data_IF_986395977368
#
_entry.id   IF_986395977368
#
_cell.length_a   1.000
_cell.length_b   1.000
_cell.length_c   1.000
_cell.angle_alpha   90.00
_cell.angle_beta   90.00
_cell.angle_gamma   90.00
#
_symmetry.space_group_name_H-M   'P 1'
#
loop_
_entity.id
_entity.type
_entity.pdbx_description
1 polymer ?
#
# COMPACT_ATOMS: atom_id res chain seq x y z
N UNK A 1 33.42 -26.56 -25.89
CA UNK A 1 31.89 -26.92 -26.27
C UNK A 1 31.33 -26.56 -25.25
N UNK A 2 31.84 -26.92 -23.80
CA UNK A 2 30.69 -26.87 -22.87
C UNK A 2 30.77 -25.49 -22.16
N UNK A 3 31.65 -24.82 -21.91
CA UNK A 3 32.08 -23.30 -21.68
C UNK A 3 31.00 -22.16 -22.58
N UNK A 4 30.79 -22.97 -24.32
CA UNK A 4 29.78 -22.27 -25.15
C UNK A 4 28.40 -22.24 -24.65
N UNK A 5 27.58 -23.76 -24.31
CA UNK A 5 26.73 -24.26 -23.45
C UNK A 5 26.46 -23.05 -22.17
N UNK A 6 27.05 -22.92 -21.11
CA UNK A 6 27.37 -22.22 -19.94
C UNK A 6 26.94 -20.83 -20.61
N UNK A 7 27.84 -20.31 -21.36
CA UNK A 7 27.44 -18.66 -22.14
C UNK A 7 25.68 -18.99 -22.63
N UNK A 8 25.59 -19.77 -23.71
CA UNK A 8 24.32 -19.69 -24.06
C UNK A 8 23.18 -19.60 -22.87
N UNK A 9 23.31 -20.33 -22.05
CA UNK A 9 22.39 -21.00 -20.60
C UNK A 9 22.43 -18.94 -20.30
N UNK A 10 23.43 -18.71 -20.16
CA UNK A 10 23.36 -17.29 -19.20
C UNK A 10 22.71 -16.26 -19.95
N UNK A 11 23.18 -16.24 -21.68
CA UNK A 11 22.15 -15.23 -22.31
C UNK A 11 20.85 -15.13 -22.32
N UNK A 12 20.40 -16.73 -22.24
CA UNK A 12 19.09 -16.81 -22.62
C UNK A 12 18.26 -16.50 -20.86
N UNK A 13 19.04 -16.75 -20.08
CA UNK A 13 18.45 -16.44 -18.98
C UNK A 13 18.84 -14.96 -18.75
N UNK A 14 19.69 -14.47 -18.66
CA UNK A 14 19.58 -12.74 -18.49
C UNK A 14 18.42 -12.55 -19.91
N UNK A 15 18.42 -12.29 -20.79
CA UNK A 15 16.96 -12.07 -21.42
C UNK A 15 15.86 -11.98 -20.39
N UNK A 16 15.71 -12.97 -20.12
CA UNK A 16 14.88 -13.14 -19.45
C UNK A 16 14.06 -13.13 -18.30
N UNK A 17 15.31 -12.53 -17.27
CA UNK A 17 15.33 -11.45 -16.51
C UNK A 17 15.30 -9.83 -16.41
N UNK A 18 16.00 -9.95 -17.62
CA UNK A 18 15.69 -8.06 -18.62
C UNK A 18 14.09 -7.97 -18.99
N UNK A 19 13.58 -8.70 -19.64
CA UNK A 19 12.26 -9.07 -19.98
C UNK A 19 11.33 -8.86 -18.67
N UNK A 20 11.23 -9.74 -17.82
CA UNK A 20 10.64 -9.55 -16.57
C UNK A 20 10.65 -8.22 -15.99
N UNK A 21 12.06 -7.71 -15.36
CA UNK A 21 12.15 -6.91 -15.12
C UNK A 21 11.46 -5.03 -15.51
N UNK A 22 11.44 -5.53 -17.27
CA UNK A 22 10.68 -4.76 -17.57
C UNK A 22 9.24 -4.19 -17.51
N UNK A 23 8.65 -5.51 -17.48
CA UNK A 23 7.29 -5.25 -17.64
C UNK A 23 6.65 -4.88 -15.79
N UNK A 24 7.91 -5.28 -15.06
CA UNK A 24 8.05 -4.90 -13.50
C UNK A 24 7.54 -3.54 -13.34
N UNK A 25 8.98 -3.03 -14.24
CA UNK A 25 9.33 -1.62 -14.36
C UNK A 25 8.00 -0.28 -15.07
N UNK A 26 7.79 -0.97 -15.77
CA UNK A 26 6.08 -0.11 -16.50
C UNK A 26 4.88 -1.01 -15.86
N UNK A 27 4.41 -1.72 -14.77
CA UNK A 27 3.99 -1.90 -13.72
C UNK A 27 4.16 -0.87 -12.81
N UNK A 28 5.35 -1.16 -11.97
CA UNK A 28 5.74 0.40 -11.37
C UNK A 28 5.54 1.65 -11.58
N UNK A 29 5.82 1.55 -13.15
CA UNK A 29 5.77 3.40 -13.70
C UNK A 29 4.21 3.98 -13.75
N UNK A 30 3.36 2.92 -14.50
CA UNK A 30 2.08 3.25 -14.97
C UNK A 30 1.00 2.84 -14.26
N UNK A 31 1.24 1.85 -13.12
CA UNK A 31 -0.37 1.26 -12.55
C UNK A 31 0.14 1.94 -10.78
N UNK A 32 1.26 1.92 -11.04
CA UNK A 32 1.49 2.29 -9.36
C UNK A 32 2.03 3.94 -8.84
N UNK A 33 2.50 4.51 -10.20
CA UNK A 33 3.10 5.86 -10.32
C UNK A 33 4.33 5.86 -9.62
N UNK A 34 4.83 4.57 -8.54
CA UNK A 34 6.02 4.95 -7.65
C UNK A 34 7.54 4.99 -8.65
N UNK A 35 7.97 5.85 -8.36
CA UNK A 35 8.85 6.45 -8.81
C UNK A 35 10.48 6.03 -8.18
N UNK A 36 9.94 5.24 -7.02
CA UNK A 36 11.51 5.14 -6.41
C UNK A 36 11.01 3.52 -6.44
N UNK A 37 10.31 3.01 -6.81
CA UNK A 37 10.37 1.07 -7.48
C UNK A 37 10.32 0.98 -8.79
N UNK A 38 10.26 2.16 -9.60
CA UNK A 38 11.39 2.41 -10.57
C UNK A 38 12.42 1.82 -10.76
N UNK A 39 12.56 3.40 -9.79
CA UNK A 39 14.45 3.70 -10.05
C UNK A 39 15.02 2.25 -9.37
N UNK A 40 14.50 1.69 -8.16
CA UNK A 40 15.03 0.28 -7.70
C UNK A 40 15.15 -0.98 -8.64
N UNK A 41 14.15 -1.12 -9.62
CA UNK A 41 14.10 -2.05 -10.27
C UNK A 41 15.09 -1.90 -11.38
N UNK A 42 15.32 -0.68 -12.10
CA UNK A 42 16.09 -0.29 -13.07
C UNK A 42 17.55 -0.46 -12.30
N UNK A 43 17.72 -0.13 -11.14
CA UNK A 43 19.40 -0.73 -10.52
C UNK A 43 19.39 -1.65 -10.77
N UNK A 44 18.51 -2.80 -10.02
CA UNK A 44 18.36 -4.44 -10.06
C UNK A 44 19.14 -4.63 -11.72
N UNK A 45 18.14 -4.28 -12.81
CA UNK A 45 18.44 -4.26 -14.10
C UNK A 45 20.29 -4.03 -14.35
N UNK A 46 20.18 -3.12 -14.00
CA UNK A 46 21.76 -2.07 -14.21
C UNK A 46 22.57 -3.25 -13.41
N UNK A 47 22.48 -3.50 -12.05
CA UNK A 47 23.15 -4.76 -11.35
C UNK A 47 23.54 -5.65 -12.00
N UNK A 48 22.49 -6.43 -12.35
CA UNK A 48 22.56 -7.55 -13.39
C UNK A 48 23.65 -7.43 -14.81
N UNK A 49 23.25 -6.29 -15.09
CA UNK A 49 24.64 -6.19 -16.09
C UNK A 49 25.99 -6.36 -15.81
N UNK A 50 25.94 -5.83 -14.63
CA UNK A 50 27.70 -5.27 -14.60
C UNK A 50 28.01 -6.91 -13.85
N UNK A 51 27.27 -7.78 -12.51
CA UNK A 51 27.92 -8.95 -12.66
C UNK A 51 27.72 -9.97 -13.50
N UNK A 52 27.03 -10.09 -14.73
CA UNK A 52 27.25 -10.39 -16.05
C UNK A 52 28.43 -10.33 -16.88
N UNK A 53 29.34 -9.11 -16.48
CA UNK A 53 30.50 -8.35 -17.16
C UNK A 53 31.55 -9.42 -17.43
N UNK A 54 31.68 -9.86 -16.36
CA UNK A 54 32.67 -11.85 -16.68
C UNK A 54 32.52 -12.35 -17.75
N UNK A 55 31.35 -12.80 -18.33
CA UNK A 55 31.27 -12.84 -20.08
C UNK A 55 30.70 -11.66 -21.06
N UNK A 56 31.77 -11.28 -22.08
CA UNK A 56 31.22 -10.17 -22.40
C UNK A 56 30.24 -10.39 -23.57
N UNK A 57 29.93 -9.49 -24.15
CA UNK A 57 28.43 -9.39 -24.77
C UNK A 57 28.46 -9.97 -26.26
N UNK A 58 29.55 -9.68 -26.98
CA UNK A 58 29.92 -10.29 -27.68
C UNK A 58 30.12 -12.32 -27.65
N UNK A 59 31.00 -12.45 -26.73
CA UNK A 59 30.58 -14.19 -26.28
C UNK A 59 29.23 -14.18 -26.03
N UNK A 60 28.22 -13.75 -25.24
CA UNK A 60 27.21 -14.30 -24.90
C UNK A 60 26.00 -13.80 -26.18
N UNK A 61 26.04 -13.17 -27.27
CA UNK A 61 25.87 -13.00 -28.83
C UNK A 61 26.16 -14.31 -29.42
N UNK A 62 27.30 -14.73 -29.52
CA UNK A 62 27.65 -15.65 -30.35
C UNK A 62 27.82 -16.97 -29.55
N UNK A 63 27.09 -17.39 -28.99
CA UNK A 63 26.79 -18.46 -28.44
C UNK A 63 25.21 -19.02 -28.70
N UNK A 64 24.42 -17.83 -28.90
CA UNK A 64 23.06 -17.92 -29.40
C UNK A 64 22.84 -19.03 -30.31
N UNK A 65 21.78 -19.51 -30.62
CA UNK A 65 21.36 -20.76 -31.38
C UNK A 65 19.57 -21.08 -31.09
N UNK A 66 19.12 -19.94 -31.88
CA UNK A 66 17.79 -20.00 -31.46
C UNK A 66 16.92 -21.20 -32.45
N UNK A 67 17.61 -21.60 -33.50
CA UNK A 67 17.09 -22.59 -34.29
C UNK A 67 17.66 -23.89 -34.06
N UNK A 68 18.58 -24.12 -33.21
CA UNK A 68 18.58 -25.40 -32.59
C UNK A 68 18.36 -25.33 -30.87
N UNK A 69 17.66 -24.33 -30.60
CA UNK A 69 16.75 -24.23 -29.40
C UNK A 69 16.03 -25.53 -28.79
N UNK A 70 16.16 -26.66 -28.05
CA UNK A 70 15.24 -27.56 -27.87
C UNK A 70 14.29 -27.18 -26.81
N UNK A 71 12.81 -27.54 -27.00
CA UNK A 71 11.83 -27.63 -26.11
C UNK A 71 10.91 -25.71 -26.55
N UNK A 72 11.50 -25.24 -27.59
CA UNK A 72 10.36 -24.11 -27.97
C UNK A 72 9.00 -24.02 -28.06
N UNK A 73 8.62 -25.07 -28.36
CA UNK A 73 6.87 -25.14 -28.74
C UNK A 73 6.55 -25.59 -27.39
N UNK A 74 7.28 -26.09 -26.58
CA UNK A 74 6.42 -26.36 -24.97
C UNK A 74 6.04 -25.10 -24.49
N UNK A 75 4.76 -24.83 -25.05
CA UNK A 75 3.74 -24.26 -24.37
C UNK A 75 2.71 -24.71 -22.89
N UNK A 76 2.53 -24.27 -22.19
CA UNK A 76 1.88 -24.45 -21.30
C UNK A 76 0.82 -23.85 -21.26
N UNK A 77 -0.60 -25.06 -21.24
CA UNK A 77 -1.86 -24.27 -21.39
C UNK A 77 -2.23 -22.95 -20.46
N UNK A 78 -1.45 -22.95 -18.93
CA UNK A 78 -1.47 -21.63 -18.14
C UNK A 78 -0.87 -20.42 -18.74
N UNK A 79 -0.10 -20.31 -19.63
CA UNK A 79 0.71 -19.19 -20.13
C UNK A 79 -0.03 -18.14 -20.66
N UNK A 80 -1.34 -18.69 -21.28
CA UNK A 80 -2.07 -17.40 -22.35
C UNK A 80 -3.03 -16.40 -21.16
N UNK A 81 -2.83 -17.65 -20.13
CA UNK A 81 -4.51 -17.17 -18.96
C UNK A 81 -3.96 -16.53 -18.33
N UNK A 82 -4.64 -15.12 -17.99
CA UNK A 82 -4.24 -13.88 -16.41
C UNK A 82 -5.45 -13.55 -16.48
N UNK A 83 -5.55 -13.97 -14.90
CA UNK A 83 -6.98 -13.40 -14.38
C UNK A 83 -7.25 -11.43 -14.19
N UNK A 84 -6.27 -11.20 -14.05
CA UNK A 84 -5.67 -9.71 -13.49
C UNK A 84 -4.06 -9.35 -13.74
N UNK A 85 -3.86 -8.04 -13.20
CA UNK A 85 -2.80 -7.44 -12.93
C UNK A 85 -2.23 -8.17 -12.16
N UNK A 86 -2.44 -8.63 -11.03
CA UNK A 86 -1.70 -8.85 -9.72
C UNK A 86 -1.03 -10.67 -10.37
N UNK A 87 -1.77 -10.99 -11.08
CA UNK A 87 -1.23 -12.44 -12.18
C UNK A 87 0.01 -12.51 -12.94
N UNK A 88 0.26 -10.90 -13.81
CA UNK A 88 0.97 -10.41 -14.66
C UNK A 88 2.39 -10.38 -13.88
N UNK A 89 2.18 -9.62 -12.30
CA UNK A 89 3.18 -9.45 -12.15
C UNK A 89 3.79 -10.42 -11.28
N UNK A 90 3.02 -11.01 -10.80
CA UNK A 90 3.60 -12.59 -9.90
C UNK A 90 4.23 -12.87 -10.36
N UNK A 91 3.82 -13.78 -12.17
CA UNK A 91 4.16 -14.48 -12.75
C UNK A 91 6.00 -13.66 -13.48
N UNK A 92 5.89 -12.71 -13.98
CA UNK A 92 7.10 -11.62 -13.97
C UNK A 92 8.16 -11.92 -12.81
N UNK A 93 7.58 -11.48 -11.59
CA UNK A 93 8.53 -12.00 -10.46
C UNK A 93 9.17 -13.14 -10.32
N UNK A 94 8.36 -14.41 -10.60
CA UNK A 94 8.86 -15.41 -10.67
C UNK A 94 9.70 -16.20 -11.38
N UNK A 95 9.56 -15.13 -12.94
CA UNK A 95 9.85 -15.79 -14.08
C UNK A 95 11.83 -15.34 -13.87
N UNK A 96 11.47 -13.83 -12.94
CA UNK A 96 12.87 -13.28 -12.87
C UNK A 96 13.89 -14.19 -12.04
N UNK A 97 13.06 -14.37 -10.68
CA UNK A 97 13.67 -15.35 -9.59
C UNK A 97 14.47 -16.68 -10.15
N UNK A 98 13.83 -17.26 -11.14
CA UNK A 98 14.15 -18.68 -11.18
C UNK A 98 15.09 -17.89 -12.29
N UNK A 99 15.22 -17.22 -13.68
CA UNK A 99 16.16 -17.26 -14.18
C UNK A 99 17.24 -16.75 -13.25
N UNK A 100 17.45 -15.61 -12.47
CA UNK A 100 18.53 -15.28 -11.49
C UNK A 100 18.98 -16.61 -10.98
N UNK A 101 18.31 -17.26 -10.82
CA UNK A 101 18.71 -18.52 -9.61
C UNK A 101 19.43 -19.70 -10.92
N UNK A 102 19.10 -19.85 -11.93
CA UNK A 102 19.69 -20.94 -13.25
C UNK A 102 21.29 -19.65 -13.18
N UNK A 103 21.12 -18.37 -13.51
CA UNK A 103 22.13 -18.07 -13.73
C UNK A 103 23.37 -18.19 -11.98
N UNK A 104 22.78 -17.91 -11.00
CA UNK A 104 23.40 -18.11 -10.53
C UNK A 104 24.52 -19.38 -10.22
N UNK A 105 23.55 -20.31 -10.28
CA UNK A 105 24.30 -21.84 -10.28
C UNK A 105 25.70 -21.71 -11.86
N UNK A 106 24.89 -21.76 -12.97
CA UNK A 106 25.98 -21.69 -13.84
C UNK A 106 27.00 -20.68 -13.76
N UNK A 107 26.95 -19.78 -13.50
CA UNK A 107 28.15 -18.79 -13.27
C UNK A 107 29.28 -19.27 -12.48
N UNK A 108 28.79 -19.86 -11.22
CA UNK A 108 30.01 -20.51 -10.35
C UNK A 108 30.71 -20.97 -10.76
N UNK A 109 30.94 -21.79 -12.41
CA UNK A 109 31.58 -22.41 -13.25
C UNK A 109 32.15 -21.28 -13.90
N UNK A 110 32.16 -20.61 -14.22
CA UNK A 110 33.20 -19.38 -15.15
C UNK A 110 34.00 -18.14 -13.63
N UNK A 111 32.87 -17.83 -12.70
CA UNK A 111 33.35 -16.78 -11.82
C UNK A 111 32.97 -16.47 -10.54
N UNK A 112 33.08 -17.83 -9.51
CA UNK A 112 32.40 -17.14 -8.33
C UNK A 112 31.99 -16.42 -7.77
N UNK A 113 32.69 -15.11 -7.77
CA UNK A 113 32.62 -14.03 -7.07
C UNK A 113 31.24 -13.30 -7.92
N UNK A 114 31.12 -13.08 -8.68
CA UNK A 114 29.92 -12.79 -10.06
C UNK A 114 28.67 -14.33 -9.79
N UNK A 115 28.87 -15.07 -9.46
CA UNK A 115 27.63 -16.00 -8.86
C UNK A 115 26.66 -15.31 -7.59
N UNK A 116 28.26 -14.75 -6.41
CA UNK A 116 27.30 -14.58 -5.18
C UNK A 116 27.14 -12.86 -5.35
N UNK A 117 27.52 -12.54 -6.66
CA UNK A 117 26.74 -11.16 -6.65
C UNK A 117 25.37 -11.42 -6.84
N UNK A 118 24.95 -12.11 -8.24
CA UNK A 118 23.35 -12.28 -8.67
C UNK A 118 22.92 -13.43 -7.20
N UNK A 119 23.49 -14.26 -6.42
CA UNK A 119 22.60 -14.27 -5.84
C UNK A 119 22.31 -13.69 -4.75
N UNK A 120 23.08 -12.41 -4.70
CA UNK A 120 22.05 -10.98 -3.99
C UNK A 120 21.18 -10.14 -4.18
N UNK A 121 21.22 -9.88 -5.78
CA UNK A 121 20.72 -9.96 -6.58
C UNK A 121 19.17 -10.40 -6.89
N UNK A 122 19.28 -11.85 -6.63
CA UNK A 122 18.46 -12.44 -6.53
C UNK A 122 17.52 -12.39 -5.29
N UNK A 123 18.37 -12.38 -4.14
CA UNK A 123 17.46 -11.77 -2.79
C UNK A 123 16.84 -9.97 -2.91
N UNK A 124 17.61 -9.39 -3.27
CA UNK A 124 16.70 -8.21 -3.38
C UNK A 124 15.88 -8.23 -4.30
N UNK A 125 15.61 -8.75 -5.13
CA UNK A 125 14.29 -9.33 -6.20
C UNK A 125 12.79 -9.90 -5.05
N UNK A 126 13.10 -10.54 -4.15
CA UNK A 126 12.03 -11.12 -3.45
C UNK A 126 11.71 -9.96 -2.20
N UNK A 127 13.10 -8.60 -2.00
CA UNK A 127 12.19 -8.08 -1.24
C UNK A 127 11.62 -6.35 -2.21
N UNK A 128 11.75 -6.24 -3.11
CA UNK A 128 11.09 -5.81 -4.41
C UNK A 128 9.97 -6.91 -4.22
N UNK A 129 9.56 -7.51 -4.72
CA UNK A 129 8.61 -8.57 -4.82
C UNK A 129 7.44 -7.57 -4.02
N UNK A 130 7.75 -8.17 -2.61
CA UNK A 130 7.04 -8.02 -1.51
C UNK A 130 6.29 -6.16 -1.23
N UNK A 131 7.43 -5.23 -1.38
CA UNK A 131 6.92 -4.54 -1.45
C UNK A 131 6.07 -4.08 -2.59
N UNK A 132 6.38 -4.47 -4.10
CA UNK A 132 4.79 -4.00 -4.78
C UNK A 132 3.88 -4.67 -4.53
N UNK A 133 3.57 -6.19 -3.93
CA UNK A 133 2.73 -6.65 -4.20
C UNK A 133 1.57 -5.75 -2.88
N UNK A 134 2.41 -5.44 -1.84
CA UNK A 134 2.12 -4.23 -0.47
C UNK A 134 1.66 -3.31 -0.80
N UNK A 135 1.83 -2.53 -2.04
CA UNK A 135 1.58 -1.31 -2.42
C UNK A 135 -0.28 -1.70 -3.41
N UNK A 136 0.06 -2.59 -4.40
CA UNK A 136 -1.30 -2.67 -5.15
C UNK A 136 -2.28 -3.09 -3.92
N UNK A 137 -2.13 -4.39 -2.70
CA UNK A 137 -3.04 -4.40 -2.27
C UNK A 137 -3.55 -3.79 -1.20
N UNK A 138 -2.86 -2.06 -0.74
CA UNK A 138 -3.02 -1.07 -0.12
C UNK A 138 -4.60 -0.27 -0.83
N UNK A 139 -3.88 0.54 -1.65
CA UNK A 139 -4.75 1.08 -2.22
C UNK A 139 -6.01 0.55 -2.98
N UNK A 140 -5.93 -0.82 -3.08
CA UNK A 140 -6.94 -2.05 -3.65
C UNK A 140 -8.35 -1.54 -2.03
N UNK A 141 -7.50 -1.97 -1.05
CA UNK A 141 -8.10 -2.08 0.25
C UNK A 141 -8.46 -0.92 0.67
N UNK A 142 -7.74 0.68 0.14
CA UNK A 142 -8.28 1.77 0.67
C UNK A 142 -9.71 2.05 -0.64
N UNK A 143 -9.40 2.15 -1.56
CA UNK A 143 -10.53 2.25 -2.45
C UNK A 143 -12.56 1.19 -2.02
N UNK A 144 -11.99 0.26 -1.03
CA UNK A 144 -13.22 -0.79 -0.76
C UNK A 144 -13.40 -0.31 0.58
N UNK A 145 -12.39 0.44 1.37
CA UNK A 145 -12.77 1.23 3.05
C UNK A 145 -14.08 1.87 3.13
N UNK A 146 -15.10 1.36 3.87
CA UNK A 146 -15.88 2.38 4.18
C UNK A 146 -15.94 2.77 5.76
N UNK A 147 -15.49 2.26 6.59
CA UNK A 147 -15.00 2.47 7.91
C UNK A 147 -13.64 2.64 8.44
N UNK A 148 -13.55 3.69 8.79
CA UNK A 148 -12.21 4.32 9.48
C UNK A 148 -12.41 4.42 10.41
N UNK A 149 -11.67 3.97 11.80
CA UNK A 149 -11.16 3.97 13.11
C UNK A 149 -10.40 5.00 13.63
N UNK A 150 -10.62 6.09 14.14
CA UNK A 150 -9.07 6.51 15.05
C UNK A 150 -9.59 6.17 16.69
N UNK A 151 -8.39 5.47 16.86
CA UNK A 151 -8.17 4.54 17.66
C UNK A 151 -7.04 5.58 18.97
N UNK A 152 -7.12 5.96 20.31
CA UNK A 152 -6.50 6.58 21.26
C UNK A 152 -5.12 5.40 21.61
N UNK A 153 -4.45 5.62 21.72
CA UNK A 153 -2.75 5.07 22.55
C UNK A 153 -3.12 4.66 23.95
N UNK A 154 -3.53 5.86 24.51
CA UNK A 154 -3.41 6.05 26.10
C UNK A 154 -4.05 4.60 26.76
N UNK A 155 -4.42 4.72 28.22
CA UNK A 155 -4.34 3.62 29.07
C UNK A 155 -2.57 3.12 29.18
N UNK A 156 -2.50 1.39 29.70
CA UNK A 156 -1.70 0.99 29.46
C UNK A 156 -1.57 0.17 27.73
N UNK A 157 -0.29 -0.58 27.76
CA UNK A 157 -0.57 -1.15 26.76
C UNK A 157 -1.08 -2.34 26.28
N UNK A 158 -1.51 -3.29 27.36
CA UNK A 158 -2.36 -3.96 27.67
C UNK A 158 -3.62 -4.17 27.22
N UNK A 159 -3.96 -2.59 28.04
CA UNK A 159 -5.46 -2.16 27.17
C UNK A 159 -5.57 -1.88 26.21
N UNK A 160 -4.96 -1.12 25.33
CA UNK A 160 -4.49 -1.05 24.14
C UNK A 160 -4.49 -1.84 22.97
N UNK A 161 -4.18 -3.34 23.33
CA UNK A 161 -3.81 -4.60 22.76
C UNK A 161 -5.57 -4.97 22.90
N UNK A 162 -6.07 -5.53 23.79
CA UNK A 162 -7.28 -5.85 24.49
C UNK A 162 -8.39 -5.22 24.01
N UNK A 163 -8.10 -4.00 23.66
CA UNK A 163 -9.53 -3.17 22.64
C UNK A 163 -9.42 -3.10 21.37
N UNK A 164 -7.72 -3.00 20.45
CA UNK A 164 -7.67 -3.55 19.35
C UNK A 164 -8.26 -5.17 18.75
N UNK A 165 -7.62 -6.18 19.74
CA UNK A 165 -8.09 -7.27 19.45
C UNK A 165 -9.66 -8.03 19.71
N UNK A 166 -10.17 -7.35 19.89
CA UNK A 166 -11.45 -7.21 20.48
C UNK A 166 -12.51 -6.37 19.35
N UNK A 167 -11.78 -5.31 18.66
CA UNK A 167 -12.67 -4.93 17.52
C UNK A 167 -11.73 -5.43 16.38
N UNK A 168 -10.62 -6.35 16.26
CA UNK A 168 -10.22 -7.71 14.86
C UNK A 168 -10.94 -8.84 15.10
N UNK A 169 -11.39 -9.22 16.17
CA UNK A 169 -12.49 -10.51 16.33
C UNK A 169 -13.31 -10.30 15.88
N UNK A 170 -14.09 -9.12 15.67
CA UNK A 170 -15.58 -8.89 15.33
C UNK A 170 -15.93 -9.44 13.83
N UNK A 171 -17.10 -9.94 13.24
CA UNK A 171 -17.98 -10.22 12.43
C UNK A 171 -17.40 -9.10 11.28
N UNK A 172 -18.30 -7.65 11.78
CA UNK A 172 -17.71 -6.13 11.71
C UNK A 172 -16.42 -6.08 10.96
N UNK A 173 -16.24 -5.74 10.56
CA UNK A 173 -14.39 -5.92 10.31
C UNK A 173 -14.67 -3.90 10.00
N UNK A 174 -13.37 -3.82 10.52
CA UNK A 174 -12.98 -2.01 10.41
C UNK A 174 -12.39 -2.08 9.04
N UNK A 175 -12.25 -1.37 8.53
CA UNK A 175 -11.43 -1.44 7.16
C UNK A 175 -9.43 -0.39 7.33
N UNK A 176 -10.05 0.74 8.12
CA UNK A 176 -8.62 1.61 8.40
C UNK A 176 -8.71 1.65 9.91
N UNK A 177 -7.42 1.18 11.05
CA UNK A 177 -7.22 2.10 11.90
C UNK A 177 -6.09 3.11 11.73
N UNK A 178 -6.50 4.49 12.44
CA UNK A 178 -5.44 5.33 13.06
C UNK A 178 -5.43 4.98 14.47
N UNK A 179 -3.90 5.21 14.09
CA UNK A 179 -3.10 5.57 15.64
C UNK A 179 -3.00 6.86 15.83
N UNK A 180 -4.10 7.57 16.44
CA UNK A 180 -4.34 9.08 16.89
C UNK A 180 -4.17 9.33 18.46
N UNK A 181 -3.16 9.51 18.98
CA UNK A 181 -3.00 10.03 20.41
C UNK A 181 -2.40 11.16 20.39
N UNK A 182 -2.44 12.18 21.00
CA UNK A 182 -1.63 13.55 20.82
C UNK A 182 -1.42 14.00 22.41
N UNK A 183 -1.49 12.59 23.53
CA UNK A 183 -0.76 12.53 25.30
C UNK A 183 0.40 12.16 24.96
N UNK A 184 0.58 11.14 24.09
CA UNK A 184 1.89 9.99 24.65
C UNK A 184 2.83 10.52 23.44
N UNK A 185 4.32 10.45 24.49
CA UNK A 185 5.92 10.74 23.50
C UNK A 185 5.49 9.94 22.33
N UNK A 186 6.99 10.24 21.62
CA UNK A 186 7.22 9.70 20.36
C UNK A 186 7.86 8.47 20.57
N UNK A 187 8.18 7.68 22.13
CA UNK A 187 8.74 6.50 21.90
C UNK A 187 7.50 5.48 22.98
N UNK A 188 6.48 6.17 23.14
CA UNK A 188 5.08 5.36 23.62
C UNK A 188 4.16 5.44 21.95
N UNK A 189 4.53 6.49 21.55
CA UNK A 189 3.83 6.38 20.27
C UNK A 189 4.29 5.36 19.08
N UNK A 190 5.99 5.14 18.99
CA UNK A 190 6.41 4.24 18.27
C UNK A 190 6.01 3.01 19.03
N UNK A 191 6.37 2.55 20.08
CA UNK A 191 5.36 1.28 20.24
C UNK A 191 4.35 0.50 20.74
N UNK A 192 3.26 1.68 20.36
CA UNK A 192 1.89 1.53 20.28
C UNK A 192 1.59 1.24 19.22
N UNK A 193 2.26 2.24 17.84
CA UNK A 193 1.76 2.10 16.40
C UNK A 193 2.98 0.53 16.25
N UNK A 194 3.80 0.27 16.67
CA UNK A 194 4.42 -1.25 16.33
C UNK A 194 3.44 -2.45 16.90
N UNK A 195 2.70 -2.66 18.00
CA UNK A 195 2.05 -2.98 18.53
C UNK A 195 0.64 -2.98 17.34
N UNK A 196 0.17 -2.08 17.38
CA UNK A 196 -1.19 -2.00 16.04
C UNK A 196 -0.49 -2.78 15.09
N UNK A 197 0.67 -2.54 14.41
CA UNK A 197 0.73 -2.91 13.41
C UNK A 197 1.16 -4.36 13.57
N UNK A 198 1.45 -5.04 14.45
CA UNK A 198 2.15 -6.24 14.75
C UNK A 198 0.64 -7.27 14.89
N UNK A 199 -0.27 -6.40 15.67
CA UNK A 199 -1.99 -7.15 15.70
C UNK A 199 -2.61 -7.36 14.28
N UNK A 200 -2.84 -6.37 13.80
CA UNK A 200 -3.33 -6.49 12.62
C UNK A 200 -2.59 -6.88 10.94
N UNK A 201 -1.25 -7.90 11.29
CA UNK A 201 -0.49 -8.82 10.53
C UNK A 201 -1.59 -9.40 10.30
N UNK A 202 -1.82 -9.94 8.62
CA UNK A 202 -2.56 -11.31 8.22
C UNK A 202 -4.47 -11.03 8.07
N UNK A 203 -4.39 -9.59 8.50
CA UNK A 203 -6.03 -8.86 8.61
C UNK A 203 -5.55 -8.02 7.68
N UNK A 204 -7.10 -7.66 6.91
CA UNK A 204 -7.30 -6.75 5.69
C UNK A 204 -7.32 -5.53 6.36
N UNK A 205 -7.10 -5.26 7.44
CA UNK A 205 -7.09 -3.74 8.06
C UNK A 205 -5.88 -2.79 7.71
N UNK A 206 -5.90 -1.68 7.30
CA UNK A 206 -4.81 -0.86 7.09
C UNK A 206 -4.59 0.05 8.48
N UNK A 207 -3.13 0.33 8.73
CA UNK A 207 -2.78 0.82 9.68
C UNK A 207 -2.87 2.32 9.46
N UNK A 208 -3.11 3.10 9.95
CA UNK A 208 -1.95 4.54 9.63
C UNK A 208 -1.92 5.38 11.24
N UNK A 209 -0.75 6.16 10.71
CA UNK A 209 -0.32 6.78 12.10
C UNK A 209 -0.64 8.17 11.83
N UNK A 210 -1.62 9.31 12.79
CA UNK A 210 -1.30 10.30 12.63
C UNK A 210 -0.21 11.31 13.08
N UNK A 211 -0.53 12.28 11.78
CA UNK A 211 0.75 13.48 12.22
C UNK A 211 2.19 13.44 11.70
N UNK A 212 2.35 11.95 12.05
CA UNK A 212 4.03 11.96 12.25
C UNK A 212 4.24 10.79 11.04
N UNK A 213 4.65 11.11 10.06
CA UNK A 213 5.49 10.42 9.06
C UNK A 213 6.08 9.54 9.15
N UNK A 214 7.55 10.26 10.46
CA UNK A 214 8.32 9.36 10.56
C UNK A 214 8.35 8.36 11.56
N UNK A 215 7.68 8.39 12.66
CA UNK A 215 6.66 7.15 12.95
C UNK A 215 5.72 6.02 12.05
N UNK A 216 5.41 6.71 11.29
CA UNK A 216 4.58 5.13 10.41
C UNK A 216 6.08 4.75 9.98
N UNK A 217 6.53 5.15 9.15
CA UNK A 217 8.16 4.46 8.59
C UNK A 217 8.65 3.81 9.27
N UNK A 218 8.74 4.15 10.79
CA UNK A 218 9.42 3.34 11.66
C UNK A 218 8.80 1.96 12.35
N UNK A 219 7.50 1.96 12.25
CA UNK A 219 6.55 1.05 12.84
C UNK A 219 6.25 0.46 11.65
N UNK A 220 6.60 0.58 10.38
CA UNK A 220 5.92 -0.18 9.13
C UNK A 220 4.72 -0.29 8.98
N UNK A 221 4.14 1.39 9.36
CA UNK A 221 2.39 0.99 9.09
C UNK A 221 2.45 1.49 7.65
N UNK A 222 0.96 0.79 7.17
CA UNK A 222 0.29 1.31 5.77
C UNK A 222 0.37 3.19 4.95
N UNK A 223 0.20 4.25 5.98
CA UNK A 223 0.71 5.23 5.59
C UNK A 223 0.42 5.86 6.61
N UNK A 224 0.41 7.13 6.79
CA UNK A 224 0.24 8.87 7.35
C UNK A 224 -1.08 9.31 7.61
N UNK A 225 -1.65 9.58 8.04
CA UNK A 225 -2.56 10.78 8.13
C UNK A 225 -2.35 12.70 8.62
N UNK A 226 -2.15 13.40 7.67
CA UNK A 226 -1.77 15.13 8.04
C UNK A 226 -2.85 15.90 8.33
N UNK A 227 -2.62 16.61 8.88
CA UNK A 227 -3.30 17.69 9.04
C UNK A 227 -3.33 19.22 8.22
N UNK A 228 -3.96 20.12 8.35
CA UNK A 228 -2.93 21.30 7.18
C UNK A 228 -2.08 22.20 8.09
N UNK A 229 -2.04 21.53 9.43
CA UNK A 229 -0.66 22.52 10.19
C UNK A 229 0.85 21.63 10.33
N UNK A 230 0.65 20.53 10.11
CA UNK A 230 1.24 19.29 9.98
C UNK A 230 2.36 18.78 8.60
N UNK A 231 3.50 18.16 7.92
CA UNK A 231 4.11 18.15 7.31
C UNK A 231 2.72 17.97 5.54
N UNK A 232 3.16 19.00 4.98
CA UNK A 232 2.36 18.74 3.68
C UNK A 232 2.33 17.63 2.84
N UNK A 233 1.12 17.35 2.18
CA UNK A 233 1.52 15.81 1.29
C UNK A 233 2.57 15.35 0.61
N UNK A 234 2.76 16.05 -0.01
CA UNK A 234 4.08 15.80 -0.82
C UNK A 234 5.38 15.93 0.21
N UNK A 235 5.57 16.24 1.20
CA UNK A 235 6.96 16.79 2.04
C UNK A 235 6.28 15.00 2.84
N UNK A 236 4.97 14.86 2.96
CA UNK A 236 4.71 13.45 3.68
C UNK A 236 5.34 12.51 3.23
N UNK A 237 4.87 12.39 1.59
CA UNK A 237 4.98 11.12 0.65
C UNK A 237 6.60 11.41 0.31
N UNK A 238 7.38 12.49 0.44
CA UNK A 238 9.11 12.05 0.54
C UNK A 238 9.46 11.29 1.54
N UNK A 239 9.10 11.65 2.88
CA UNK A 239 9.54 10.88 3.84
C UNK A 239 8.69 9.66 4.17
N UNK A 240 7.25 9.06 3.71
CA UNK A 240 7.41 7.87 3.75
C UNK A 240 7.45 7.02 2.38
N UNK A 241 7.93 7.64 1.39
CA UNK A 241 7.76 6.70 0.30
C UNK A 241 6.76 6.54 -0.48
N UNK A 242 6.54 6.32 -1.82
CA UNK A 242 5.90 6.08 -2.57
C UNK A 242 4.19 4.87 -2.40
N UNK A 243 4.97 4.08 -1.98
CA UNK A 243 4.24 2.65 -1.49
C UNK A 243 3.13 2.88 -0.49
N UNK A 244 3.40 4.04 1.07
CA UNK A 244 2.52 3.94 1.66
C UNK A 244 1.61 5.22 1.33
N UNK A 245 0.54 5.05 2.26
CA UNK A 245 -0.88 5.81 2.17
C UNK A 245 -0.38 7.19 2.67
N UNK A 246 -1.17 8.35 1.97
CA UNK A 246 -0.99 10.12 2.47
C UNK A 246 -2.45 10.38 2.37
N UNK A 247 -3.05 10.34 3.84
CA UNK A 247 -4.06 10.71 3.89
C UNK A 247 -3.81 12.29 4.07
N UNK A 248 -5.05 13.00 4.28
CA UNK A 248 -5.09 14.85 4.52
C UNK A 248 -6.39 14.92 4.88
N UNK A 249 -6.77 15.80 5.72
CA UNK A 249 -7.97 16.27 6.52
C UNK A 249 -8.33 17.83 5.70
N UNK A 250 -9.50 17.92 5.55
CA UNK A 250 -10.09 18.96 5.01
C UNK A 250 -11.10 19.82 5.16
N UNK A 251 -11.36 21.00 4.94
CA UNK A 251 -12.12 22.04 5.59
C UNK A 251 -12.94 22.58 4.29
N UNK A 252 -12.60 23.20 3.31
CA UNK A 252 -13.32 23.62 2.85
C UNK A 252 -12.76 22.57 1.01
N UNK A 253 -13.66 23.76 0.28
CA UNK A 253 -13.41 22.71 -1.39
C UNK A 253 -12.03 23.09 -1.61
N UNK A 254 -11.82 23.99 -1.39
CA UNK A 254 -10.12 24.76 -1.87
C UNK A 254 -8.93 23.59 -1.26
N UNK A 255 -9.37 23.69 -0.10
CA UNK A 255 -8.12 22.29 0.63
C UNK A 255 -8.44 21.22 -0.52
N UNK A 256 -9.34 20.58 -0.48
CA UNK A 256 -9.36 19.18 -1.31
C UNK A 256 -9.53 19.09 -2.28
N UNK A 257 -9.36 20.34 -3.65
CA UNK A 257 -8.83 20.63 -4.34
C UNK A 257 -7.27 20.47 -4.05
N UNK A 258 -6.35 21.10 -3.43
CA UNK A 258 -5.20 21.56 -3.22
C UNK A 258 -4.84 19.80 -2.66
N UNK A 259 -5.93 18.79 -2.07
CA UNK A 259 -5.04 17.84 -1.75
C UNK A 259 -5.22 16.92 -3.13
N UNK A 260 -5.98 16.88 -3.87
CA UNK A 260 -6.21 16.34 -4.95
C UNK A 260 -5.04 16.51 -5.81
N UNK A 261 -4.34 17.65 -6.16
CA UNK A 261 -3.04 18.32 -7.19
C UNK A 261 -2.22 18.06 -6.74
N UNK A 262 -1.86 17.89 -4.94
CA UNK A 262 -1.01 17.29 -3.80
C UNK A 262 -0.47 15.94 -4.14
N UNK A 263 -1.59 14.78 -4.65
CA UNK A 263 -1.21 13.79 -4.41
C UNK A 263 -1.55 13.06 -3.34
N UNK A 264 -2.48 13.21 -2.75
CA UNK A 264 -3.22 12.52 -1.38
C UNK A 264 -3.77 11.16 -1.95
N UNK A 265 -3.84 10.17 -1.48
CA UNK A 265 -4.52 8.91 -1.80
C UNK A 265 -5.78 9.07 -1.24
N UNK A 266 -6.09 9.89 -0.25
CA UNK A 266 -7.30 10.02 0.79
C UNK A 266 -7.83 11.28 1.25
N UNK A 267 -8.76 11.42 1.57
CA UNK A 267 -9.18 12.91 2.60
C UNK A 267 -10.24 12.43 3.68
N UNK A 268 -9.40 13.12 4.60
CA UNK A 268 -10.71 13.44 5.48
C UNK A 268 -11.86 14.60 5.16
N UNK A 269 -13.03 14.78 5.13
CA UNK A 269 -13.98 15.73 4.72
C UNK A 269 -14.76 16.18 6.24
N UNK A 270 -14.36 17.25 7.44
CA UNK A 270 -15.02 17.31 7.91
C UNK A 270 -14.06 18.70 8.86
N UNK A 271 -14.91 19.11 10.02
CA UNK A 271 -15.80 18.55 10.96
C UNK A 271 -17.47 18.33 10.53
N UNK A 272 -17.94 17.54 10.17
CA UNK A 272 -19.34 17.17 9.80
C UNK A 272 -20.25 17.60 10.99
N UNK A 273 -20.17 17.36 12.13
CA UNK A 273 -20.64 17.68 13.30
C UNK A 273 -20.22 17.90 14.32
N UNK A 274 -20.72 18.75 15.60
CA UNK A 274 -20.35 19.30 16.50
C UNK A 274 -19.36 18.27 17.67
N UNK A 275 -18.40 18.28 17.85
CA UNK A 275 -17.93 17.45 19.07
C UNK A 275 -17.51 18.19 20.05
N UNK A 276 -17.99 17.24 20.84
CA UNK A 276 -17.88 17.94 22.37
C UNK A 276 -15.77 18.06 22.92
N UNK A 277 -15.29 17.62 22.22
CA UNK A 277 -13.68 17.56 22.27
C UNK A 277 -12.99 18.68 21.45
N UNK A 278 -13.66 19.33 20.45
CA UNK A 278 -12.78 20.38 19.70
C UNK A 278 -13.94 21.19 19.22
N UNK A 279 -13.27 22.71 19.61
CA UNK A 279 -13.99 23.98 19.42
C UNK A 279 -12.88 23.72 17.46
N UNK A 280 -13.78 24.31 16.14
CA UNK A 280 -13.24 24.78 15.15
C UNK A 280 -13.48 26.48 14.96
N UNK A 281 -12.61 26.90 14.87
CA UNK A 281 -12.79 28.59 13.42
C UNK A 281 -13.62 28.23 12.62
N UNK A 282 -14.17 27.29 11.75
CA UNK A 282 -14.98 27.19 10.98
C UNK A 282 -15.57 25.62 10.78
N UNK A 283 -16.83 25.40 10.68
CA UNK A 283 -17.90 24.83 10.46
C UNK A 283 -18.19 24.22 9.47
N UNK A 284 -17.91 23.41 8.57
CA UNK A 284 -18.30 23.33 7.43
C UNK A 284 -19.67 22.21 7.44
N UNK A 285 -20.07 21.80 8.28
CA UNK A 285 -21.24 21.02 8.63
C UNK A 285 -21.56 19.87 7.76
N UNK A 286 -22.55 19.41 6.80
CA UNK A 286 -23.03 18.72 6.10
C UNK A 286 -22.86 18.97 4.33
N UNK A 287 -23.05 20.59 4.62
CA UNK A 287 -23.22 21.84 3.26
C UNK A 287 -21.71 21.66 3.02
N UNK A 288 -20.34 21.57 3.55
CA UNK A 288 -19.02 21.06 3.14
C UNK A 288 -19.03 19.54 2.50
N UNK A 289 -20.21 18.69 3.09
CA UNK A 289 -19.71 17.25 2.35
C UNK A 289 -20.51 17.21 1.01
N UNK A 290 -21.64 18.46 0.91
CA UNK A 290 -22.80 18.43 -0.68
C UNK A 290 -21.67 19.00 -1.56
N UNK A 291 -21.07 20.09 -1.00
CA UNK A 291 -19.85 20.66 -2.25
C UNK A 291 -18.82 20.07 -2.65
N UNK A 292 -18.62 18.86 -1.87
CA UNK A 292 -17.18 18.12 -2.18
C UNK A 292 -17.39 17.04 -2.66
N UNK A 293 -18.71 16.42 -2.50
CA UNK A 293 -19.12 15.14 -3.30
C UNK A 293 -19.08 14.60 -4.48
N UNK A 294 -19.72 15.90 -5.76
CA UNK A 294 -19.27 16.33 -7.06
C UNK A 294 -17.80 15.98 -7.65
N UNK A 295 -16.98 16.83 -6.71
CA UNK A 295 -15.64 17.00 -6.63
C UNK A 295 -14.37 15.98 -6.56
N UNK A 296 -14.68 15.18 -5.67
CA UNK A 296 -13.56 14.26 -4.38
C UNK A 296 -13.93 12.88 -5.68
N UNK A 297 -12.82 12.98 -6.16
CA UNK A 297 -11.98 11.75 -7.28
C UNK A 297 -11.18 10.99 -6.34
N UNK A 298 -10.97 11.10 -4.88
CA UNK A 298 -10.04 10.63 -4.36
C UNK A 298 -11.11 9.35 -3.20
N UNK A 299 -10.76 8.43 -2.33
CA UNK A 299 -11.76 8.30 -1.07
C UNK A 299 -11.62 8.78 -0.42
N UNK A 300 -13.06 9.48 -0.26
CA UNK A 300 -13.12 10.79 1.19
C UNK A 300 -14.37 10.56 2.59
N UNK A 301 -13.49 10.37 3.59
CA UNK A 301 -14.40 9.98 4.43
C UNK A 301 -14.65 11.26 5.45
N UNK A 302 -16.00 11.28 5.76
CA UNK A 302 -16.83 12.31 6.14
C UNK A 302 -16.27 12.25 7.94
N UNK A 303 -15.71 13.20 8.86
CA UNK A 303 -14.91 12.91 9.78
C UNK A 303 -15.63 13.94 10.73
N UNK A 304 -15.51 13.98 12.23
CA UNK A 304 -15.78 14.58 12.79
C UNK A 304 -17.81 14.64 13.69
N UNK A 305 -17.55 14.44 14.49
CA UNK A 305 -18.87 13.81 15.54
C UNK A 305 -19.97 12.80 14.77
N UNK A 306 -19.56 12.15 13.70
CA UNK A 306 -19.79 10.93 13.24
C UNK A 306 -20.64 10.03 14.08
N UNK A 307 -21.99 9.63 14.51
CA UNK A 307 -22.70 9.01 15.47
C UNK A 307 -23.18 8.16 14.28
N UNK A 308 -23.93 7.21 14.90
CA UNK A 308 -24.80 6.13 13.58
C UNK A 308 -25.98 6.94 13.71
N UNK A 309 -26.65 7.60 14.05
CA UNK A 309 -27.95 8.11 13.74
C UNK A 309 -27.54 9.45 12.63
N UNK A 310 -26.14 9.76 12.65
CA UNK A 310 -25.78 10.71 11.62
C UNK A 310 -25.43 10.30 10.17
N UNK A 311 -25.42 8.91 10.10
CA UNK A 311 -24.72 7.98 8.49
C UNK A 311 -26.24 8.26 7.73
N UNK A 312 -27.19 8.31 7.94
CA UNK A 312 -28.10 8.42 6.82
C UNK A 312 -28.02 10.26 6.40
N UNK A 313 -27.56 10.91 7.39
CA UNK A 313 -27.41 12.27 6.84
C UNK A 313 -25.88 12.85 6.11
N UNK A 314 -24.88 11.98 6.64
CA UNK A 314 -24.13 11.76 5.79
C UNK A 314 -24.00 11.26 4.42
N UNK A 315 -24.70 9.97 4.11
CA UNK A 315 -25.00 9.73 2.79
C UNK A 315 -25.85 10.06 1.99
N UNK A 316 -26.97 11.00 2.64
CA UNK A 316 -28.19 12.20 1.77
C UNK A 316 -26.64 13.65 1.26
N UNK A 317 -25.81 13.97 1.93
CA UNK A 317 -24.58 14.77 1.21
C UNK A 317 -23.95 13.87 0.24
N UNK A 318 -23.70 12.64 0.09
CA UNK A 318 -23.52 11.80 -1.18
C UNK A 318 -21.83 11.39 -0.34
N UNK A 319 -21.63 11.36 0.64
CA UNK A 319 -20.74 10.57 1.23
C UNK A 319 -21.51 8.89 1.59
N UNK A 320 -20.21 8.16 1.12
CA UNK A 320 -20.61 6.25 1.51
C UNK A 320 -19.65 6.13 2.28
N UNK A 321 -18.65 6.99 3.25
CA UNK A 321 -17.36 6.57 3.80
C UNK A 321 -17.18 7.45 4.93
N UNK A 322 -17.19 6.91 6.22
CA UNK A 322 -17.17 7.58 7.87
C UNK A 322 -15.66 7.28 8.23
N UNK A 323 -15.71 8.28 8.79
CA UNK A 323 -14.71 8.20 10.24
C UNK A 323 -14.90 9.00 11.43
N UNK A 324 -14.93 7.58 12.39
CA UNK A 324 -15.32 7.69 13.76
C UNK A 324 -14.06 7.58 14.84
N UNK A 325 -14.22 8.02 16.17
CA UNK A 325 -13.72 7.82 17.12
C UNK A 325 -15.05 7.57 17.81
N UNK A 326 -15.21 8.44 19.01
CA UNK A 326 -16.00 8.33 20.07
C UNK A 326 -17.42 7.26 20.19
N UNK A 327 -17.88 7.44 19.01
CA UNK A 327 -18.95 6.17 18.67
C UNK A 327 -18.58 4.85 18.44
N UNK A 328 -17.04 4.45 18.68
CA UNK A 328 -16.84 2.97 18.40
C UNK A 328 -15.77 3.01 19.41
N UNK A 329 -14.67 3.65 19.64
CA UNK A 329 -13.32 3.42 20.72
C UNK A 329 -13.75 3.68 22.16
N UNK A 330 -14.47 4.56 22.18
CA UNK A 330 -14.95 5.02 23.38
C UNK A 330 -16.73 4.55 24.14
N UNK A 331 -16.82 3.71 23.06
CA UNK A 331 -18.18 3.21 23.41
C UNK A 331 -17.96 2.01 24.49
N UNK A 332 -19.06 1.88 25.06
CA UNK A 332 -18.66 0.82 26.27
C UNK A 332 -18.67 -1.04 26.05
N UNK A 333 -19.12 -1.32 24.42
CA UNK A 333 -18.77 -2.16 23.78
C UNK A 333 -18.88 -2.08 22.36
N UNK A 334 -17.11 -1.78 22.28
CA UNK A 334 -17.03 -1.56 20.75
C UNK A 334 -17.03 -1.77 19.67
N UNK A 335 -17.36 -3.76 19.68
CA UNK A 335 -17.23 -4.31 18.95
C UNK A 335 -19.27 -4.36 18.39
N UNK A 336 -19.90 -4.42 19.71
CA UNK A 336 -21.16 -4.35 19.47
C UNK A 336 -21.35 -2.66 18.38
N UNK A 337 -20.50 -1.47 18.84
CA UNK A 337 -20.80 -0.09 18.39
C UNK A 337 -20.31 -0.39 16.84
N UNK A 338 -19.41 -1.08 16.46
CA UNK A 338 -18.41 -1.43 15.16
C UNK A 338 -19.76 -2.13 14.10
N UNK A 339 -20.54 -2.76 14.77
CA UNK A 339 -21.56 -3.57 14.04
C UNK A 339 -23.13 -2.89 13.53
N UNK A 340 -23.47 -1.95 14.57
CA UNK A 340 -24.41 -0.74 14.62
C UNK A 340 -23.75 -0.13 13.31
N UNK A 341 -22.63 0.68 13.59
CA UNK A 341 -22.56 1.38 12.25
C UNK A 341 -21.94 1.08 10.99
N UNK A 342 -21.78 -0.18 11.03
CA UNK A 342 -21.69 -0.75 9.86
C UNK A 342 -22.71 -1.39 9.13
N UNK A 343 -23.72 -1.71 10.21
CA UNK A 343 -24.92 -2.23 9.39
C UNK A 343 -25.75 -0.78 8.68
N UNK A 344 -25.41 0.40 9.38
CA UNK A 344 -26.13 1.55 8.93
C UNK A 344 -25.45 2.20 7.65
N UNK A 345 -23.85 1.84 7.21
CA UNK A 345 -23.63 2.21 6.01
C UNK A 345 -23.79 1.08 4.95
N UNK A 346 -24.38 0.04 5.40
CA UNK A 346 -24.77 -1.11 3.85
C UNK A 346 -26.51 -1.08 3.67
N UNK A 347 -27.44 -1.10 4.95
CA UNK A 347 -28.79 -0.95 5.33
C UNK A 347 -29.55 0.08 3.90
N UNK A 348 -28.77 0.89 3.45
CA UNK A 348 -28.74 2.05 2.92
C UNK A 348 -28.44 2.30 1.48
N UNK A 349 -27.62 1.20 0.77
CA UNK A 349 -27.01 0.89 -0.27
C UNK A 349 -28.09 0.71 -1.06
N UNK A 350 -29.49 -0.21 -0.84
CA UNK A 350 -30.62 -0.65 -1.38
C UNK A 350 -31.60 0.41 -1.91
N UNK A 351 -31.53 1.73 -1.03
CA UNK A 351 -32.21 2.45 -1.32
C UNK A 351 -31.41 3.63 -2.54
N UNK A 352 -31.14 3.60 -3.64
CA UNK A 352 -30.75 4.77 -4.13
C UNK A 352 -32.15 5.27 -4.79
N UNK A 353 -32.46 6.66 -4.89
CA UNK A 353 -33.01 7.55 -5.58
C UNK A 353 -32.73 6.63 -7.23
N UNK A 354 -34.11 6.44 -7.90
CA UNK A 354 -34.00 6.27 -9.50
C UNK A 354 -33.51 7.28 -9.94
#
# INVERSE_FOLDING_TARGET
>A
MERRRIVRLLDANANRVGEGLRVLEDHARFVLDDGVGVAAIKALRHALVGALGVVSVAERIGARDTNGDVGTDAVGSAEFDRAGLDSVVTANWKRVQQAMRSIEEFLKLIDAESAVRIERLRYDSYTLEARTTRSESRLARLARASLYLLADGGGSAADFERRVLGLLACEATVDVIQLRDKQLDDRQLLDRARRLRSLTRGHPVLVMVNDRADIAVASDADGVHVGQTELPVRDARRVIGPGALVGVSTHDVAQLRRAIDDGADYVGCGPVFPSETKTFDSFGGTEYLIAAAPIATLPAFAIGGIREEAIGRVRSAGFTRVAVRDAVWNAPDPAAALRRIRAALVANTDRAPR
#
